data_IF_236227967883
#
_entry.id   IF_236227967883
#
_cell.length_a   1.000
_cell.length_b   1.000
_cell.length_c   1.000
_cell.angle_alpha   90.00
_cell.angle_beta   90.00
_cell.angle_gamma   90.00
#
_symmetry.space_group_name_H-M   'P 1'
#
loop_
_entity.id
_entity.type
_entity.pdbx_description
1 polymer ?
#
# COMPACT_ATOMS: atom_id res chain seq x y z
N UNK A 1 -16.45 34.87 0.29
CA UNK A 1 -15.44 34.65 0.74
C UNK A 1 -15.81 33.40 1.67
N UNK A 2 -16.38 32.32 1.43
CA UNK A 2 -16.65 31.03 2.44
C UNK A 2 -15.11 30.88 2.64
N UNK A 3 -14.69 31.07 4.19
CA UNK A 3 -13.46 30.35 4.84
C UNK A 3 -14.11 28.85 4.54
N UNK A 4 -12.91 28.08 4.15
CA UNK A 4 -13.06 26.67 3.61
C UNK A 4 -12.94 26.11 5.32
N UNK A 5 -13.80 25.38 5.52
CA UNK A 5 -13.81 24.10 6.39
C UNK A 5 -12.49 23.35 6.06
N UNK A 6 -11.38 23.33 7.07
CA UNK A 6 -10.45 22.49 6.60
C UNK A 6 -10.91 21.30 6.50
N UNK A 7 -10.64 20.86 5.10
CA UNK A 7 -10.39 19.52 4.75
C UNK A 7 -9.41 18.83 4.90
N UNK A 8 -9.65 17.35 5.73
CA UNK A 8 -8.84 16.87 6.94
C UNK A 8 -7.80 16.41 5.74
N UNK A 9 -6.36 16.74 5.34
CA UNK A 9 -5.69 16.13 4.42
C UNK A 9 -5.30 14.69 4.69
N UNK A 10 -5.02 14.20 3.49
CA UNK A 10 -5.07 12.94 3.69
C UNK A 10 -3.84 12.76 4.38
N UNK A 11 -4.11 11.41 4.89
CA UNK A 11 -2.95 10.40 5.59
C UNK A 11 -1.89 10.28 4.57
N UNK A 12 -0.76 10.30 4.36
CA UNK A 12 0.27 10.29 3.36
C UNK A 12 0.87 9.06 3.83
N UNK A 13 0.80 8.12 3.35
CA UNK A 13 1.11 6.10 3.52
C UNK A 13 2.32 6.13 2.72
N UNK A 14 3.65 5.90 3.10
CA UNK A 14 5.09 5.18 2.24
C UNK A 14 4.89 3.75 2.60
N UNK A 15 4.72 3.26 1.24
CA UNK A 15 5.37 1.49 0.95
C UNK A 15 6.54 1.29 0.98
N UNK A 16 6.96 0.68 1.45
CA UNK A 16 8.14 0.19 1.96
C UNK A 16 8.22 -1.11 0.76
N UNK A 17 9.58 -0.62 0.03
CA UNK A 17 10.23 -1.97 -1.05
C UNK A 17 11.71 -2.91 -0.69
N UNK A 18 12.29 -2.21 0.61
CA UNK A 18 13.68 -3.15 1.24
C UNK A 18 12.80 -4.28 1.10
N UNK A 19 13.90 -5.48 0.77
CA UNK A 19 13.55 -6.87 1.54
C UNK A 19 14.63 -7.23 2.66
N UNK A 20 15.62 -5.91 2.99
CA UNK A 20 16.03 -6.28 4.50
C UNK A 20 15.71 -5.26 5.68
N UNK A 21 16.04 -6.20 6.40
CA UNK A 21 15.59 -4.99 7.88
C UNK A 21 16.50 -3.71 7.41
N UNK A 22 17.78 -3.71 7.52
CA UNK A 22 18.30 -2.52 7.06
C UNK A 22 17.63 -1.39 5.60
N UNK A 23 17.64 -2.09 4.89
CA UNK A 23 16.76 -1.70 3.83
C UNK A 23 15.45 -1.20 3.99
N UNK A 24 15.04 -1.69 5.31
CA UNK A 24 13.60 -1.01 5.86
C UNK A 24 13.86 0.36 6.60
N UNK A 25 14.91 -0.12 6.99
CA UNK A 25 15.12 1.24 8.36
C UNK A 25 15.88 2.47 7.59
N UNK A 26 16.35 2.21 6.39
CA UNK A 26 16.60 3.38 5.61
C UNK A 26 15.77 4.14 5.23
N UNK A 27 15.04 3.31 4.62
CA UNK A 27 13.35 3.58 3.92
C UNK A 27 12.53 4.86 5.08
N UNK A 28 12.33 4.29 6.48
CA UNK A 28 12.05 4.41 6.95
C UNK A 28 12.85 5.84 7.64
N UNK A 29 13.91 5.55 7.61
CA UNK A 29 14.72 7.50 8.18
C UNK A 29 14.04 8.74 6.70
N UNK A 30 14.25 8.46 5.80
CA UNK A 30 13.48 8.68 4.23
C UNK A 30 12.25 9.36 4.22
N UNK A 31 11.75 8.43 5.00
CA UNK A 31 9.98 8.67 4.54
C UNK A 31 9.31 9.68 5.77
N UNK A 32 10.21 9.28 6.58
CA UNK A 32 9.79 10.63 7.91
C UNK A 32 10.31 11.74 7.16
N UNK A 33 11.90 11.98 6.97
CA UNK A 33 12.69 13.19 6.82
C UNK A 33 11.30 13.91 5.27
N UNK A 34 10.78 12.63 4.31
CA UNK A 34 10.09 13.31 3.13
C UNK A 34 8.99 13.18 3.87
N UNK A 35 8.15 13.85 4.98
CA UNK A 35 6.61 14.00 5.60
C UNK A 35 5.68 13.16 5.36
N UNK A 36 6.43 11.84 5.59
CA UNK A 36 5.03 10.53 5.48
C UNK A 36 4.48 10.32 6.92
N UNK A 37 3.12 10.12 6.88
CA UNK A 37 2.24 10.14 8.31
C UNK A 37 2.54 8.48 8.37
N UNK A 38 2.42 7.92 7.94
CA UNK A 38 2.12 6.38 8.23
C UNK A 38 3.82 5.44 6.96
N UNK A 39 3.85 4.55 7.83
CA UNK A 39 4.81 3.49 6.91
C UNK A 39 4.15 2.31 6.45
N UNK A 40 4.21 1.88 5.61
CA UNK A 40 3.42 0.56 5.15
C UNK A 40 4.65 -0.32 5.00
N UNK A 41 4.54 -1.68 6.08
CA UNK A 41 5.43 -2.58 6.28
C UNK A 41 5.11 -3.82 5.63
N UNK A 42 5.46 -3.58 4.21
CA UNK A 42 5.03 -4.82 3.64
C UNK A 42 6.11 -6.50 3.73
N UNK A 43 5.70 -6.44 5.21
CA UNK A 43 6.32 -8.27 5.04
C UNK A 43 6.49 -9.21 4.46
N UNK A 44 5.76 -9.25 3.41
CA UNK A 44 5.55 -10.49 2.39
C UNK A 44 6.77 -9.86 1.28
N UNK A 45 7.33 -8.89 1.50
CA UNK A 45 8.77 -8.91 0.97
C UNK A 45 10.08 -9.50 1.47
N UNK A 46 10.10 -9.23 2.35
CA UNK A 46 11.00 -10.55 3.15
C UNK A 46 11.38 -11.73 2.66
N UNK A 47 10.47 -12.09 2.23
CA UNK A 47 10.34 -13.56 0.99
C UNK A 47 11.41 -13.56 -0.36
N UNK A 48 11.48 -12.47 -0.88
CA UNK A 48 12.33 -11.64 -1.61
C UNK A 48 13.57 -11.93 -1.92
N UNK A 49 14.17 -12.92 -2.58
CA UNK A 49 15.62 -12.59 -2.70
C UNK A 49 16.24 -11.54 -3.59
N UNK A 50 16.97 -10.40 -3.59
CA UNK A 50 17.02 -9.43 -4.72
C UNK A 50 18.22 -10.76 -5.45
N UNK A 51 18.47 -10.93 -6.76
CA UNK A 51 19.31 -10.72 -7.97
C UNK A 51 20.91 -10.43 -7.53
N UNK A 52 22.05 -10.74 -7.46
CA UNK A 52 22.89 -10.30 -7.62
C UNK A 52 23.21 -9.10 -8.82
N UNK A 53 23.14 -8.23 -8.59
CA UNK A 53 23.45 -7.09 -9.58
C UNK A 53 24.90 -7.68 -10.88
N UNK A 54 24.65 -8.37 -11.52
CA UNK A 54 25.79 -8.78 -12.73
C UNK A 54 26.75 -7.31 -13.40
N UNK A 55 27.44 -6.98 -12.62
CA UNK A 55 28.62 -6.34 -13.38
C UNK A 55 29.20 -6.04 -14.95
N UNK A 56 28.20 -7.01 -15.77
CA UNK A 56 28.52 -7.28 -17.07
C UNK A 56 27.70 -6.59 -17.51
N UNK A 57 26.29 -6.53 -16.98
CA UNK A 57 25.13 -6.42 -17.75
C UNK A 57 25.37 -4.63 -17.73
N UNK A 58 25.31 -4.22 -16.56
CA UNK A 58 25.43 -2.70 -16.21
C UNK A 58 26.30 -1.62 -17.20
N UNK A 59 27.48 -2.52 -17.96
CA UNK A 59 28.30 -1.77 -18.95
C UNK A 59 27.59 -2.13 -20.70
N UNK A 60 26.39 -2.91 -20.70
CA UNK A 60 25.65 -2.59 -21.83
C UNK A 60 24.56 -1.59 -21.38
N UNK A 61 24.47 -1.07 -20.83
CA UNK A 61 23.42 0.43 -20.22
C UNK A 61 23.49 1.19 -20.44
N UNK A 62 25.48 1.60 -20.82
CA UNK A 62 25.63 2.89 -21.32
C UNK A 62 25.31 3.45 -23.07
N UNK A 63 24.56 2.15 -23.56
CA UNK A 63 24.65 2.66 -25.10
C UNK A 63 23.20 2.74 -25.34
N UNK A 64 22.24 1.99 -24.64
CA UNK A 64 20.49 1.74 -24.99
C UNK A 64 19.21 2.30 -23.93
N UNK A 65 18.64 3.15 -24.43
CA UNK A 65 17.50 3.88 -23.58
C UNK A 65 16.30 2.98 -23.45
N UNK A 66 16.81 1.83 -23.47
CA UNK A 66 15.45 0.75 -22.98
C UNK A 66 15.87 0.26 -21.73
N UNK A 67 15.22 1.24 -20.39
CA UNK A 67 15.14 0.60 -19.08
C UNK A 67 14.65 -0.96 -19.28
N UNK A 68 15.29 -1.16 -18.36
CA UNK A 68 15.06 -2.76 -17.76
C UNK A 68 13.55 -2.87 -17.51
N UNK A 69 12.86 -3.45 -16.98
CA UNK A 69 11.75 -3.32 -16.41
C UNK A 69 12.02 -4.57 -15.45
N UNK A 70 12.33 -4.21 -14.18
CA UNK A 70 12.41 -4.89 -13.29
C UNK A 70 10.91 -5.86 -12.90
N UNK A 71 11.27 -7.10 -13.11
CA UNK A 71 9.53 -7.97 -12.82
C UNK A 71 9.93 -8.69 -11.61
N UNK A 72 10.00 -8.06 -10.38
CA UNK A 72 10.09 -8.88 -9.47
C UNK A 72 9.45 -9.92 -8.97
N UNK A 73 8.28 -10.43 -9.89
CA UNK A 73 7.55 -11.51 -9.78
C UNK A 73 8.30 -12.98 -10.22
N UNK A 74 9.34 -12.24 -10.77
CA UNK A 74 10.67 -13.55 -11.16
C UNK A 74 11.86 -14.30 -10.09
N UNK A 75 11.79 -12.67 -9.54
CA UNK A 75 12.68 -12.95 -7.97
C UNK A 75 12.50 -14.37 -7.12
N UNK A 76 13.45 -14.89 -6.84
CA UNK A 76 13.43 -16.34 -6.25
C UNK A 76 13.00 -15.89 -4.95
N UNK A 77 12.11 -16.63 -4.32
CA UNK A 77 11.80 -16.90 -2.88
C UNK A 77 12.26 -17.51 -1.24
N UNK A 78 12.05 -16.82 -0.52
CA UNK A 78 12.55 -17.52 0.26
C UNK A 78 11.34 -18.87 1.02
N UNK A 79 11.65 -19.57 1.84
CA UNK A 79 10.50 -20.49 2.35
C UNK A 79 10.13 -19.76 3.52
N UNK A 80 8.57 -20.13 3.89
CA UNK A 80 7.88 -19.61 4.78
C UNK A 80 8.28 -19.73 5.87
N UNK A 81 9.26 -20.65 6.42
CA UNK A 81 9.79 -21.39 7.73
C UNK A 81 11.50 -20.67 7.99
N UNK A 82 11.78 -20.06 6.39
CA UNK A 82 13.21 -19.14 7.35
C UNK A 82 12.99 -17.77 7.50
N UNK A 83 12.47 -17.00 7.89
CA UNK A 83 11.62 -16.25 7.96
C UNK A 83 10.85 -15.96 9.28
N UNK A 84 11.51 -15.58 10.75
CA UNK A 84 11.03 -15.66 12.20
C UNK A 84 11.01 -14.03 12.17
N UNK A 85 9.42 -14.17 12.12
CA UNK A 85 8.50 -13.01 12.29
C UNK A 85 8.58 -12.08 13.67
N UNK A 86 8.71 -12.59 14.75
CA UNK A 86 8.86 -12.02 15.97
C UNK A 86 9.97 -11.38 16.06
N UNK A 87 10.83 -11.64 15.21
CA UNK A 87 12.63 -11.26 15.32
C UNK A 87 12.60 -10.05 14.48
N UNK A 88 12.24 -10.00 13.52
CA UNK A 88 11.50 -8.96 12.18
C UNK A 88 11.22 -8.05 13.12
N UNK A 89 10.01 -8.59 13.76
CA UNK A 89 8.84 -7.26 14.22
C UNK A 89 9.51 -6.47 15.69
N UNK A 90 10.41 -7.42 16.17
CA UNK A 90 11.34 -6.93 17.63
C UNK A 90 12.18 -5.81 16.82
N UNK A 91 12.88 -5.88 16.04
CA UNK A 91 14.45 -5.32 15.24
C UNK A 91 13.50 -3.95 14.87
N UNK A 92 12.57 -4.00 13.98
CA UNK A 92 11.63 -2.92 13.75
C UNK A 92 11.09 -2.02 14.41
N UNK A 93 10.64 -2.64 15.41
CA UNK A 93 9.69 -1.67 16.23
C UNK A 93 10.43 -0.55 17.33
N UNK A 94 11.36 -0.42 17.34
CA UNK A 94 12.45 0.71 17.66
C UNK A 94 13.18 1.80 16.45
N UNK A 95 13.06 1.30 15.16
CA UNK A 95 13.77 1.49 14.06
C UNK A 95 13.25 2.30 13.32
N UNK A 96 11.47 2.28 12.98
CA UNK A 96 10.50 2.96 12.49
C UNK A 96 9.87 4.33 13.28
N UNK A 97 10.19 5.14 12.65
CA UNK A 97 9.51 6.27 13.54
C UNK A 97 8.17 6.55 13.62
N UNK A 98 7.44 6.23 12.43
CA UNK A 98 6.24 6.58 12.13
C UNK A 98 5.51 5.56 12.32
N UNK A 99 3.88 5.63 12.80
CA UNK A 99 3.41 4.64 13.10
C UNK A 99 3.21 3.48 11.81
N UNK A 100 2.89 2.32 12.04
CA UNK A 100 2.98 1.02 10.90
C UNK A 100 1.67 0.83 10.88
N UNK A 101 1.55 0.24 9.48
CA UNK A 101 0.76 -0.34 8.97
C UNK A 101 1.73 -1.85 8.51
N UNK A 102 0.86 -2.59 8.77
CA UNK A 102 1.80 -4.11 8.75
C UNK A 102 1.13 -5.15 7.85
N UNK A 103 1.56 -5.34 6.69
CA UNK A 103 1.05 -5.75 5.59
C UNK A 103 1.57 -7.29 5.28
N UNK A 104 1.04 -8.30 4.92
CA UNK A 104 1.61 -9.55 4.55
C UNK A 104 0.69 -10.27 3.74
N UNK A 105 0.65 -9.45 2.10
CA UNK A 105 0.18 -9.76 1.30
C UNK A 105 0.15 -10.93 0.42
N UNK A 106 -0.91 -11.88 0.44
CA UNK A 106 -0.65 -13.08 -0.64
C UNK A 106 -0.57 -12.77 -2.06
N UNK A 107 -0.16 -13.91 -2.63
CA UNK A 107 0.14 -14.35 -4.18
C UNK A 107 -0.65 -13.86 -4.80
N UNK A 108 -1.88 -13.89 -4.76
CA UNK A 108 -3.66 -13.69 -5.40
C UNK A 108 -4.06 -12.73 -5.66
N UNK A 109 -3.40 -11.57 -4.56
CA UNK A 109 -3.71 -10.13 -4.46
C UNK A 109 -1.84 -9.10 -4.70
N UNK A 110 -1.12 -9.95 -5.74
CA UNK A 110 0.11 -9.02 -5.84
C UNK A 110 0.91 -9.34 -4.41
N UNK A 111 1.08 -9.78 -4.11
CA UNK A 111 1.83 -10.36 -3.05
C UNK A 111 3.15 -11.16 -3.25
N UNK A 112 3.79 -11.24 -2.60
CA UNK A 112 4.85 -12.01 -2.33
C UNK A 112 5.20 -13.06 -1.32
N UNK A 113 4.26 -13.65 -0.37
CA UNK A 113 4.08 -14.31 0.40
C UNK A 113 3.79 -15.81 0.17
N UNK A 114 4.88 -16.76 0.24
CA UNK A 114 4.74 -17.73 -0.25
C UNK A 114 4.25 -18.99 0.23
N UNK A 115 4.07 -19.16 1.69
CA UNK A 115 3.19 -19.67 2.25
C UNK A 115 1.57 -19.86 2.65
N UNK A 116 1.26 -20.89 3.11
CA UNK A 116 -0.21 -21.00 3.30
C UNK A 116 -0.99 -20.07 4.06
N UNK A 117 -2.18 -20.04 3.92
CA UNK A 117 -3.04 -18.67 4.28
C UNK A 117 -3.37 -19.20 5.83
N UNK A 118 -3.50 -20.56 6.63
CA UNK A 118 -2.97 -20.64 7.71
C UNK A 118 -1.94 -19.80 8.51
N UNK A 119 -0.26 -20.22 8.16
CA UNK A 119 0.20 -19.70 8.17
C UNK A 119 0.71 -18.60 8.51
N UNK A 120 0.33 -17.68 6.88
CA UNK A 120 0.09 -15.99 6.96
C UNK A 120 -0.74 -15.37 7.92
N UNK A 121 -2.26 -16.58 8.35
CA UNK A 121 -2.80 -15.54 9.58
C UNK A 121 -2.07 -15.27 10.85
N UNK A 122 -1.13 -16.78 10.80
CA UNK A 122 -0.45 -16.41 12.36
C UNK A 122 0.58 -15.26 12.73
N UNK A 123 0.83 -14.98 11.37
CA UNK A 123 2.20 -13.72 10.84
C UNK A 123 1.25 -12.70 11.30
N UNK A 124 0.36 -12.19 10.87
CA UNK A 124 -0.83 -10.85 11.49
C UNK A 124 -1.34 -11.46 12.95
N UNK A 125 -1.75 -12.15 12.96
CA UNK A 125 -1.72 -12.51 14.31
C UNK A 125 -0.39 -11.86 15.70
N UNK A 126 0.72 -11.81 15.36
CA UNK A 126 2.00 -11.62 15.73
C UNK A 126 2.01 -10.28 15.45
N UNK A 127 1.70 -9.97 14.56
CA UNK A 127 1.84 -8.27 14.49
C UNK A 127 1.21 -7.87 15.11
N UNK A 128 -0.54 -8.04 15.26
CA UNK A 128 -1.29 -7.71 16.34
C UNK A 128 -0.86 -7.34 17.54
N UNK A 129 -0.66 -8.32 17.99
CA UNK A 129 -0.25 -8.63 19.11
C UNK A 129 1.44 -7.62 19.74
N UNK A 130 1.66 -7.30 18.77
CA UNK A 130 3.20 -6.42 18.79
C UNK A 130 2.81 -4.89 18.86
N UNK A 131 1.64 -4.62 18.36
CA UNK A 131 0.77 -3.15 18.84
C UNK A 131 1.14 -3.01 17.79
N UNK A 132 1.54 -3.04 16.33
CA UNK A 132 1.12 -2.13 15.25
C UNK A 132 0.12 -1.07 15.18
N UNK A 133 0.44 0.08 14.46
CA UNK A 133 -0.70 0.88 14.14
C UNK A 133 -1.85 0.55 13.66
N UNK A 134 -1.78 -0.15 12.65
CA UNK A 134 -2.81 -0.80 11.68
C UNK A 134 -2.32 -2.24 11.18
N UNK A 135 -3.17 -2.87 11.10
CA UNK A 135 -3.08 -4.02 10.01
C UNK A 135 -3.88 -3.95 8.95
N UNK A 136 -3.33 -4.71 7.58
CA UNK A 136 -3.97 -4.84 6.44
C UNK A 136 -4.51 -6.38 6.59
N UNK A 137 -6.17 -6.74 6.21
CA UNK A 137 -6.37 -7.70 5.59
C UNK A 137 -7.51 -7.74 4.62
N UNK A 138 -7.25 -8.19 3.93
CA UNK A 138 -7.78 -8.49 2.51
C UNK A 138 -9.51 -9.05 3.10
N UNK A 139 -10.19 -8.40 2.01
CA UNK A 139 -11.58 -9.34 2.26
C UNK A 139 -12.20 -10.49 1.66
N UNK A 140 -10.71 -10.64 0.62
CA UNK A 140 -11.37 -12.38 0.42
C UNK A 140 -10.60 -13.14 1.30
N UNK A 141 -10.60 -13.08 1.95
CA UNK A 141 -9.58 -13.90 3.49
C UNK A 141 -10.74 -14.72 3.82
N UNK A 142 -10.80 -15.61 4.54
CA UNK A 142 -12.42 -16.59 5.02
C UNK A 142 -12.73 -15.70 6.21
N UNK A 143 -14.41 -15.74 6.25
CA UNK A 143 -15.08 -14.29 6.76
C UNK A 143 -14.86 -14.59 8.15
N UNK A 144 -14.77 -15.92 8.59
CA UNK A 144 -14.58 -16.41 10.02
C UNK A 144 -13.25 -16.00 10.68
N UNK A 145 -12.10 -16.50 9.78
CA UNK A 145 -11.03 -16.10 9.98
C UNK A 145 -10.71 -14.52 10.35
N UNK A 146 -10.93 -13.77 9.29
CA UNK A 146 -11.30 -12.35 9.20
C UNK A 146 -11.22 -12.09 10.46
N UNK A 147 -13.10 -12.08 10.92
CA UNK A 147 -13.59 -12.06 12.10
C UNK A 147 -12.58 -11.49 13.42
N UNK A 148 -12.14 -12.70 13.62
CA UNK A 148 -11.42 -13.07 14.56
C UNK A 148 -10.26 -12.19 14.38
N UNK A 149 -9.42 -12.12 13.77
CA UNK A 149 -8.23 -11.02 13.16
C UNK A 149 -8.98 -9.39 13.92
N UNK A 150 -10.06 -9.48 13.08
CA UNK A 150 -10.04 -8.04 13.74
C UNK A 150 -10.52 -8.03 14.91
N UNK A 151 -11.38 -8.82 15.71
CA UNK A 151 -11.70 -8.61 17.07
C UNK A 151 -10.69 -8.69 18.03
N UNK A 152 -9.70 -9.55 17.56
CA UNK A 152 -8.03 -9.14 18.06
C UNK A 152 -7.12 -8.11 18.32
N UNK A 153 -7.40 -7.21 16.48
CA UNK A 153 -7.07 -6.06 16.29
C UNK A 153 -7.79 -5.15 17.61
N UNK A 154 -9.06 -5.02 17.70
CA UNK A 154 -9.89 -4.07 18.23
C UNK A 154 -9.52 -4.41 19.91
N UNK A 155 -9.24 -5.49 20.30
CA UNK A 155 -8.77 -6.09 21.84
C UNK A 155 -6.91 -5.67 22.20
N UNK A 156 -6.44 -5.17 21.08
CA UNK A 156 -4.83 -4.51 21.08
C UNK A 156 -4.71 -2.83 20.56
N UNK A 157 -6.11 -2.42 20.45
CA UNK A 157 -5.92 -0.89 19.81
C UNK A 157 -5.44 -1.28 18.30
N UNK A 158 -5.08 -1.97 17.61
CA UNK A 158 -4.97 -1.93 16.56
C UNK A 158 -5.85 -1.49 15.65
N UNK A 159 -5.76 -0.95 14.45
CA UNK A 159 -6.33 -0.65 13.71
C UNK A 159 -6.72 -1.17 12.04
N UNK A 160 -7.88 -1.46 11.36
CA UNK A 160 -7.80 -2.86 10.44
C UNK A 160 -8.31 -1.85 9.07
N UNK A 161 -7.57 -2.06 8.24
CA UNK A 161 -7.42 -1.98 6.50
C UNK A 161 -8.43 -3.02 5.94
N UNK A 162 -9.60 -2.72 5.68
CA UNK A 162 -10.14 -3.71 4.80
C UNK A 162 -9.72 -3.40 3.78
N UNK A 163 -9.01 -4.40 2.94
CA UNK A 163 -8.11 -4.33 0.94
C UNK A 163 -9.06 -5.53 0.04
N UNK A 164 -9.24 -4.67 -0.75
CA UNK A 164 -9.52 -5.39 -2.03
C UNK A 164 -7.62 -5.24 -3.12
N UNK A 165 -7.37 -6.22 -3.50
CA UNK A 165 -6.38 -5.49 -4.63
C UNK A 165 -6.86 -6.58 -5.96
N UNK A 166 -7.66 -5.81 -7.15
CA UNK A 166 -7.90 -6.53 -8.41
C UNK A 166 -6.73 -6.28 -9.37
N UNK A 167 -6.54 -7.68 -9.33
CA UNK A 167 -4.98 -7.97 -10.77
C UNK A 167 -5.73 -7.62 -12.07
N UNK A 168 -6.78 -8.38 -11.89
CA UNK A 168 -7.45 -9.00 -13.50
C UNK A 168 -8.04 -7.68 -14.23
N UNK A 169 -7.88 -6.41 -13.93
CA UNK A 169 -8.08 -5.36 -14.35
C UNK A 169 -9.19 -3.99 -13.11
N UNK A 170 -9.89 -2.79 -13.87
CA UNK A 170 -10.53 -2.12 -13.33
C UNK A 170 -12.25 -2.56 -12.94
N UNK A 171 -12.93 -2.63 -11.95
CA UNK A 171 -14.26 -2.50 -12.13
C UNK A 171 -15.04 -1.25 -12.49
N UNK A 172 -16.18 -1.54 -13.03
CA UNK A 172 -16.92 -0.55 -13.06
C UNK A 172 -17.01 0.61 -11.83
N UNK A 173 -17.55 2.08 -12.01
CA UNK A 173 -17.55 2.71 -10.50
C UNK A 173 -18.42 2.16 -9.90
N UNK A 174 -19.87 1.89 -10.53
CA UNK A 174 -20.79 1.37 -9.49
C UNK A 174 -20.46 0.05 -8.69
N UNK A 175 -19.47 -1.11 -8.38
CA UNK A 175 -19.37 -2.11 -8.43
C UNK A 175 -18.28 -1.50 -6.87
N UNK A 176 -17.50 -0.54 -7.73
CA UNK A 176 -16.23 -0.02 -6.79
C UNK A 176 -17.05 0.64 -5.33
N UNK A 177 -18.05 1.44 -5.86
CA UNK A 177 -19.31 1.51 -4.62
C UNK A 177 -19.26 1.12 -3.90
N UNK A 178 -20.12 -0.22 -4.14
CA UNK A 178 -20.36 -1.32 -3.59
C UNK A 178 -19.53 -2.07 -2.77
N UNK A 179 -18.15 -2.21 -3.47
CA UNK A 179 -17.55 -2.90 -2.37
C UNK A 179 -17.63 -1.84 -1.10
N UNK A 180 -17.54 -0.85 -1.93
CA UNK A 180 -16.60 0.48 -0.79
C UNK A 180 -18.25 0.09 0.64
N UNK A 181 -18.86 0.33 0.21
CA UNK A 181 -20.37 0.55 1.46
C UNK A 181 -20.54 -0.41 1.65
N UNK A 182 -20.67 -1.76 1.03
CA UNK A 182 -20.75 -2.88 1.52
C UNK A 182 -19.62 -3.41 2.60
N UNK A 183 -18.34 -3.21 2.60
CA UNK A 183 -17.17 -2.63 3.70
C UNK A 183 -16.84 -2.44 4.73
N UNK A 184 -18.06 -0.96 4.97
CA UNK A 184 -17.15 0.17 6.23
C UNK A 184 -17.29 -0.15 6.98
N UNK A 185 -18.03 -1.44 7.79
CA UNK A 185 -18.00 -2.06 8.96
C UNK A 185 -16.99 -2.80 8.72
N UNK A 186 -16.10 -3.47 8.18
CA UNK A 186 -15.35 -4.57 8.18
C UNK A 186 -13.71 -3.98 8.13
N UNK A 187 -13.41 -2.61 8.76
CA UNK A 187 -12.41 -2.48 9.03
C UNK A 187 -12.64 -0.50 9.36
N UNK A 188 -11.51 -0.51 9.99
CA UNK A 188 -11.29 1.24 9.95
C UNK A 188 -11.27 2.34 8.85
N UNK A 189 -10.70 1.37 7.70
CA UNK A 189 -10.66 1.66 6.61
C UNK A 189 -11.20 1.20 4.83
N UNK A 190 -12.04 1.14 4.37
CA UNK A 190 -11.85 0.47 3.04
C UNK A 190 -10.51 0.92 1.75
N UNK A 191 -9.64 -0.30 1.81
CA UNK A 191 -8.75 0.21 0.53
C UNK A 191 -9.33 -0.58 -0.74
N UNK A 192 -9.23 -0.09 -1.51
CA UNK A 192 -9.43 -0.65 -2.86
C UNK A 192 -8.00 -0.46 -3.94
N UNK A 193 -7.40 -1.17 -4.52
CA UNK A 193 -6.38 -1.17 -5.26
C UNK A 193 -6.63 -2.27 -6.61
N UNK A 194 -6.92 -1.17 -7.68
CA UNK A 194 -6.69 -1.96 -8.90
C UNK A 194 -5.90 -1.56 -9.98
N UNK A 195 -5.42 -2.55 -10.75
CA UNK A 195 -4.70 -2.51 -11.98
C UNK A 195 -5.26 -1.97 -13.24
N UNK A 196 -4.50 -1.52 -13.56
CA UNK A 196 -5.32 0.02 -14.63
C UNK A 196 -4.46 -0.19 -16.02
N UNK A 197 -4.98 -0.50 -17.18
CA UNK A 197 -4.02 -1.03 -18.43
C UNK A 197 -4.20 0.44 -19.04
N UNK A 198 -4.68 1.35 -18.94
CA UNK A 198 -4.80 2.57 -19.95
C UNK A 198 -5.91 3.66 -18.73
N UNK A 199 -5.93 4.88 -19.31
CA UNK A 199 -6.17 6.26 -18.20
C UNK A 199 -7.69 6.31 -18.68
N UNK A 200 -8.31 5.25 -19.60
CA UNK A 200 -9.75 5.37 -19.41
C UNK A 200 -10.32 4.23 -18.21
N UNK A 201 -9.69 3.72 -18.19
CA UNK A 201 -9.68 2.08 -16.63
C UNK A 201 -9.60 3.09 -15.28
N UNK A 202 -8.65 3.80 -15.62
CA UNK A 202 -8.91 4.65 -14.38
C UNK A 202 -9.43 5.81 -13.72
N UNK A 203 -10.60 6.27 -14.51
CA UNK A 203 -11.58 7.12 -14.37
C UNK A 203 -12.91 6.48 -13.99
N UNK A 204 -13.13 5.21 -13.53
CA UNK A 204 -13.30 4.27 -12.97
C UNK A 204 -13.29 4.37 -11.43
N UNK A 205 -12.17 4.37 -11.06
CA UNK A 205 -11.56 4.91 -10.01
C UNK A 205 -11.77 6.52 -9.21
N UNK A 206 -11.57 6.95 -10.23
CA UNK A 206 -11.81 8.71 -9.74
C UNK A 206 -13.86 8.85 -9.75
N UNK A 207 -14.29 8.24 -10.53
CA UNK A 207 -15.78 8.33 -10.39
C UNK A 207 -16.40 7.81 -9.00
N UNK A 208 -16.04 6.46 -8.72
CA UNK A 208 -15.93 5.95 -7.25
C UNK A 208 -15.44 6.71 -6.36
N UNK A 209 -14.53 7.57 -6.04
CA UNK A 209 -13.89 8.07 -5.23
C UNK A 209 -14.95 9.61 -5.24
N UNK A 210 -15.16 10.18 -6.47
CA UNK A 210 -15.88 11.19 -6.29
C UNK A 210 -17.70 11.03 -6.08
N UNK A 211 -17.97 10.05 -5.88
CA UNK A 211 -19.10 9.38 -5.72
C UNK A 211 -19.33 9.06 -4.19
N UNK A 212 -18.26 8.87 -3.70
CA UNK A 212 -17.84 8.16 -2.15
C UNK A 212 -18.14 9.99 -0.99
N UNK A 213 -17.09 10.73 -1.98
CA UNK A 213 -17.09 11.69 -1.19
C UNK A 213 -18.31 11.89 -0.33
N UNK A 214 -18.07 12.91 0.62
CA UNK A 214 -19.38 13.30 1.46
C UNK A 214 -19.48 12.13 2.15
N UNK A 215 -19.58 11.02 2.12
CA UNK A 215 -20.00 9.51 2.58
C UNK A 215 -18.87 9.73 3.94
N UNK A 216 -19.65 9.23 4.81
CA UNK A 216 -19.20 8.93 6.40
C UNK A 216 -18.18 7.79 6.87
N UNK A 217 -17.73 7.01 5.36
CA UNK A 217 -17.14 5.93 4.98
C UNK A 217 -15.50 6.27 4.91
N UNK A 218 -14.61 5.94 5.68
CA UNK A 218 -13.20 6.16 5.62
C UNK A 218 -12.40 5.08 4.11
N UNK A 219 -11.92 5.33 3.17
CA UNK A 219 -11.58 5.06 2.08
C UNK A 219 -10.42 5.58 1.29
N UNK A 220 -9.58 4.43 0.77
CA UNK A 220 -8.44 4.73 0.07
C UNK A 220 -8.65 3.94 -1.47
N UNK A 221 -8.96 4.63 -2.09
CA UNK A 221 -9.01 4.39 -3.54
C UNK A 221 -7.82 4.45 -4.64
N UNK A 222 -7.33 3.41 -5.38
CA UNK A 222 -5.74 3.82 -6.32
C UNK A 222 -6.07 3.23 -7.03
N UNK A 223 -5.12 3.80 -8.20
CA UNK A 223 -5.03 2.44 -9.69
C UNK A 223 -3.37 2.08 -9.65
N UNK A 224 -2.78 0.85 -10.15
CA UNK A 224 -1.55 0.75 -10.55
C UNK A 224 -1.31 0.50 -11.88
N UNK A 225 -0.50 1.56 -12.53
CA UNK A 225 -0.44 1.67 -14.00
C UNK A 225 -1.28 3.25 -14.47
N UNK A 226 -1.36 3.43 -16.24
CA UNK A 226 -1.38 4.38 -16.65
C UNK A 226 -2.51 5.25 -15.92
N UNK A 227 -2.47 6.22 -15.22
CA UNK A 227 -3.88 7.04 -14.67
C UNK A 227 -3.50 6.77 -13.14
N UNK A 228 -3.60 5.61 -12.56
CA UNK A 228 -3.73 4.74 -11.27
C UNK A 228 -3.46 6.05 -9.72
N UNK A 229 -2.74 7.20 -10.63
CA UNK A 229 -1.81 8.03 -9.71
C UNK A 229 -2.43 9.10 -9.38
N UNK A 230 -3.96 9.03 -10.18
CA UNK A 230 -4.88 10.68 -10.31
C UNK A 230 -5.35 10.69 -9.31
N UNK A 231 -6.04 9.55 -8.35
CA UNK A 231 -6.87 9.63 -7.04
C UNK A 231 -5.74 10.02 -6.04
N UNK A 232 -4.42 9.69 -6.09
CA UNK A 232 -3.43 10.12 -5.12
C UNK A 232 -3.39 11.82 -5.34
N UNK A 233 -3.26 12.32 -6.60
CA UNK A 233 -3.23 13.72 -6.94
C UNK A 233 -4.61 14.04 -6.48
N UNK A 234 -5.34 14.00 -6.47
CA UNK A 234 -6.32 14.33 -6.45
C UNK A 234 -7.23 14.11 -4.59
N UNK A 235 -6.58 13.24 -4.18
CA UNK A 235 -7.03 12.91 -3.07
C UNK A 235 -7.84 13.81 -1.86
N UNK A 236 -7.11 15.14 -1.39
CA UNK A 236 -8.26 15.97 -0.28
C UNK A 236 -9.44 16.52 -1.57
N UNK A 237 -9.12 16.53 -2.86
CA UNK A 237 -10.93 16.60 -3.53
C UNK A 237 -11.70 15.88 -3.22
N UNK A 238 -11.09 15.05 -3.42
CA UNK A 238 -11.90 13.39 -3.34
C UNK A 238 -11.94 12.99 -1.87
N UNK A 239 -11.86 13.94 -1.30
CA UNK A 239 -11.85 13.63 0.41
C UNK A 239 -11.48 12.15 0.78
N UNK A 240 -10.33 11.32 0.24
CA UNK A 240 -9.78 10.08 0.64
C UNK A 240 -9.36 10.40 1.79
N UNK A 241 -9.12 9.22 2.68
CA UNK A 241 -8.80 9.36 3.95
C UNK A 241 -7.43 9.12 4.05
N UNK A 242 -6.99 8.23 3.12
CA UNK A 242 -5.09 7.60 3.07
C UNK A 242 -4.54 7.91 0.86
N UNK A 243 -3.52 8.12 1.27
CA UNK A 243 -2.24 7.88 0.19
C UNK A 243 -1.63 7.13 0.31
N UNK A 244 -1.05 6.16 -0.63
CA UNK A 244 -0.07 5.42 -0.78
C UNK A 244 1.04 5.83 -1.86
N UNK A 245 1.98 6.13 -1.27
CA UNK A 245 3.30 6.81 -1.71
C UNK A 245 4.24 5.78 -1.97
N UNK A 246 5.53 6.10 -3.25
CA UNK A 246 6.90 5.51 -2.69
C UNK A 246 7.68 6.57 -2.17
N UNK A 247 8.82 5.71 -2.15
CA UNK A 247 10.18 6.66 -1.94
C UNK A 247 11.06 7.03 -3.45
N UNK A 248 10.39 6.00 -4.47
CA UNK A 248 11.44 5.98 -5.66
C UNK A 248 11.26 7.69 -6.45
N UNK A 249 12.12 7.71 -7.38
CA UNK A 249 12.27 9.27 -7.42
C UNK A 249 12.79 8.81 -9.33
N UNK A 250 11.62 8.82 -9.86
CA UNK A 250 11.67 7.82 -11.04
C UNK A 250 10.87 8.94 -12.04
N UNK A 251 11.34 9.30 -13.51
CA UNK A 251 10.10 10.57 -14.03
C UNK A 251 9.04 9.34 -14.81
N UNK A 252 9.06 8.12 -14.81
CA UNK A 252 7.99 7.40 -15.20
C UNK A 252 7.30 6.71 -14.07
N UNK A 253 7.00 7.07 -12.75
CA UNK A 253 6.16 6.50 -11.74
C UNK A 253 4.92 7.01 -12.45
N UNK A 254 4.22 7.73 -12.89
CA UNK A 254 2.91 7.88 -13.42
C UNK A 254 2.56 6.81 -14.36
N UNK A 255 3.25 6.29 -15.30
CA UNK A 255 3.19 5.26 -15.89
C UNK A 255 2.43 3.81 -14.98
N UNK A 256 3.67 3.63 -14.02
CA UNK A 256 2.89 2.70 -12.96
C UNK A 256 1.74 3.23 -11.97
N UNK A 257 1.06 4.26 -11.71
CA UNK A 257 0.18 4.54 -11.24
C UNK A 257 0.49 4.96 -9.49
N UNK A 258 1.98 5.61 -9.93
CA UNK A 258 2.64 5.73 -8.68
C UNK A 258 3.32 7.27 -8.23
N UNK A 259 3.28 7.77 -7.26
CA UNK A 259 3.88 8.83 -6.87
C UNK A 259 5.13 9.09 -5.91
N UNK A 260 5.87 9.51 -5.79
CA UNK A 260 6.43 9.94 -4.88
C UNK A 260 5.69 10.81 -3.36
N UNK A 261 6.25 10.38 -2.12
CA UNK A 261 5.58 11.58 -1.35
C UNK A 261 6.05 12.67 -1.47
N UNK A 262 6.96 13.30 -1.59
CA UNK A 262 7.24 14.71 -1.82
C UNK A 262 6.48 15.17 -2.98
N UNK A 263 6.51 14.42 -3.94
CA UNK A 263 5.74 15.30 -5.12
C UNK A 263 4.12 15.28 -5.09
N UNK A 264 3.39 14.37 -4.25
CA UNK A 264 2.00 14.46 -3.65
C UNK A 264 1.75 15.48 -2.77
N UNK A 265 2.41 15.97 -2.32
CA UNK A 265 2.81 17.25 -1.01
C UNK A 265 2.44 18.43 -1.86
N UNK A 266 3.53 18.58 -2.18
CA UNK A 266 3.91 19.65 -3.44
C UNK A 266 2.53 20.02 -4.45
N UNK A 267 2.49 19.04 -4.79
CA UNK A 267 1.16 18.69 -6.18
C UNK A 267 -0.18 19.40 -5.14
N UNK A 268 -0.35 18.93 -3.58
CA UNK A 268 -1.52 19.47 -2.97
C UNK A 268 -1.62 20.97 -3.10
N UNK A 269 -0.34 21.32 -2.71
CA UNK A 269 -0.11 22.68 -2.27
C UNK A 269 -0.02 23.33 -3.48
N UNK A 270 0.66 22.91 -4.89
CA UNK A 270 0.43 23.71 -6.02
C UNK A 270 -1.07 23.68 -6.54
N UNK A 271 -2.00 22.62 -6.26
CA UNK A 271 -3.27 22.67 -6.63
C UNK A 271 -4.18 23.54 -5.67
N UNK A 272 -3.47 24.05 -4.86
CA UNK A 272 -4.33 25.08 -3.72
C UNK A 272 -5.64 24.15 -2.78
N UNK A 273 -5.34 22.98 -2.95
CA UNK A 273 -5.98 22.26 -1.62
C UNK A 273 -5.67 22.51 -0.02
#
# INVERSE_FOLDING_TARGET
>A
MHHGESMNEPLVCVSFEGVTIEEILEEAARANLAGADLAELRYDRFFLIRPEEDEDEVREEEEGDEDLVIDEMLWERRSAGDIEVGEIIAKLKDGIPLPVIFTCRPTDEGGFYPGDEKSRIAILEQAIESEVSWVDLELSMNSKKRQQLVAKAAENGVKVIASVHGTDGVPDADEIIEIVRSNAENGDLVKCCYRTSNHQASLAIIDAAEALKDEEIDSALMGLGPGGDWTRIHAPLLEQTMVYTTLRNDFKLYEEGLINVKDVRETWILLEY
#
